data_IF_142706424027
#
_entry.id   IF_142706424027
#
_cell.length_a   1.000
_cell.length_b   1.000
_cell.length_c   1.000
_cell.angle_alpha   90.00
_cell.angle_beta   90.00
_cell.angle_gamma   90.00
#
_symmetry.space_group_name_H-M   'P 1'
#
loop_
_entity.id
_entity.type
_entity.pdbx_description
1 polymer ?
#
# COMPACT_ATOMS: atom_id res chain seq x y z
N UNK A 1 -16.68 9.96 14.95
CA UNK A 1 -15.82 9.01 15.43
C UNK A 1 -14.31 9.14 15.16
N UNK A 2 -13.74 9.24 13.71
CA UNK A 2 -12.30 9.22 13.42
C UNK A 2 -11.92 10.63 14.11
N UNK A 3 -12.49 11.63 13.67
CA UNK A 3 -12.26 13.24 14.33
C UNK A 3 -12.23 13.03 16.16
N UNK A 4 -13.04 12.57 16.74
CA UNK A 4 -13.09 12.57 18.29
C UNK A 4 -11.50 11.53 18.56
N UNK A 5 -11.82 10.51 17.94
CA UNK A 5 -10.73 9.36 18.08
C UNK A 5 -9.00 10.39 18.40
N UNK A 6 -8.63 11.26 17.18
CA UNK A 6 -7.74 12.29 16.49
C UNK A 6 -7.94 13.08 17.66
N UNK A 7 -8.74 13.74 18.16
CA UNK A 7 -8.96 15.01 19.15
C UNK A 7 -8.81 14.15 20.03
N UNK A 8 -9.34 13.02 20.70
CA UNK A 8 -8.55 12.31 21.65
C UNK A 8 -7.44 11.86 22.21
N UNK A 9 -5.89 12.35 21.23
CA UNK A 9 -4.98 12.33 21.24
C UNK A 9 -4.33 11.03 20.96
N UNK A 10 -5.17 9.94 20.07
CA UNK A 10 -5.40 9.03 19.31
C UNK A 10 -3.84 9.10 17.75
N UNK A 11 -3.09 8.63 17.98
CA UNK A 11 -1.92 8.75 16.84
C UNK A 11 -3.09 8.27 15.20
N UNK A 12 -2.81 9.24 14.28
CA UNK A 12 -3.19 8.89 12.97
C UNK A 12 -2.61 7.61 12.41
N UNK A 13 -2.08 6.96 12.72
CA UNK A 13 -1.93 5.43 12.36
C UNK A 13 -2.91 4.59 12.95
N UNK A 14 -2.98 4.76 14.37
CA UNK A 14 -4.15 4.24 15.45
C UNK A 14 -5.66 4.39 14.72
N UNK A 15 -5.74 5.67 14.53
CA UNK A 15 -6.77 5.68 13.92
C UNK A 15 -6.81 5.37 12.76
N UNK A 16 -6.35 5.19 11.72
CA UNK A 16 -6.13 4.47 10.51
C UNK A 16 -6.19 2.92 10.92
N UNK A 17 -5.75 2.40 11.61
CA UNK A 17 -5.56 0.98 11.80
C UNK A 17 -7.35 0.86 12.32
N UNK A 18 -7.53 1.35 13.18
CA UNK A 18 -9.40 1.62 13.99
C UNK A 18 -10.10 1.47 12.36
N UNK A 19 -10.02 2.19 11.62
CA UNK A 19 -10.80 2.76 10.33
C UNK A 19 -10.99 1.14 9.75
N UNK A 20 -9.20 1.18 8.90
CA UNK A 20 -9.51 -0.07 8.68
C UNK A 20 -9.85 -1.10 8.91
N UNK A 21 -10.05 -1.30 10.07
CA UNK A 21 -10.64 -2.74 11.17
C UNK A 21 -12.22 -2.63 10.67
N UNK A 22 -12.85 -1.31 11.15
CA UNK A 22 -14.14 -0.94 10.58
C UNK A 22 -14.68 -1.20 8.89
N UNK A 23 -13.57 -1.00 8.17
CA UNK A 23 -13.85 -1.67 6.68
C UNK A 23 -13.69 -3.06 7.03
N UNK A 24 -12.52 -3.98 6.77
CA UNK A 24 -12.95 -5.22 6.94
C UNK A 24 -14.25 -5.66 7.52
N UNK A 25 -14.73 -5.32 8.61
CA UNK A 25 -15.63 -6.02 9.48
C UNK A 25 -17.17 -5.90 8.73
N UNK A 26 -17.20 -4.09 7.75
CA UNK A 26 -18.12 -3.71 6.49
C UNK A 26 -18.50 -4.93 5.37
N UNK A 27 -16.62 -5.14 4.98
CA UNK A 27 -16.38 -6.03 4.04
C UNK A 27 -16.82 -7.68 3.91
N UNK A 28 -16.71 -8.05 5.89
CA UNK A 28 -16.80 -9.38 5.84
C UNK A 28 -18.59 -9.79 6.25
N UNK A 29 -19.47 -8.65 6.77
CA UNK A 29 -20.49 -8.49 6.24
C UNK A 29 -21.42 -8.34 4.83
N UNK A 30 -20.47 -7.51 4.32
CA UNK A 30 -21.26 -7.87 2.98
C UNK A 30 -21.41 -8.92 2.10
N UNK A 31 -19.78 -9.81 2.22
CA UNK A 31 -20.01 -11.06 2.29
C UNK A 31 -20.70 -11.82 2.37
N UNK A 32 -20.75 -12.16 3.80
CA UNK A 32 -22.04 -12.67 4.05
C UNK A 32 -23.03 -12.88 3.74
N UNK A 33 -23.98 -11.19 3.69
CA UNK A 33 -25.59 -11.12 3.60
C UNK A 33 -25.09 -11.37 1.55
N UNK A 34 -24.45 -10.78 0.97
CA UNK A 34 -24.68 -11.44 -0.46
C UNK A 34 -24.67 -13.04 -0.52
N UNK A 35 -23.39 -13.38 0.05
CA UNK A 35 -23.42 -15.03 -0.40
C UNK A 35 -24.69 -15.81 0.51
N UNK A 36 -25.69 -14.96 1.24
CA UNK A 36 -27.16 -15.44 1.87
C UNK A 36 -27.78 -15.63 0.94
N UNK A 37 -27.79 -14.66 -0.55
CA UNK A 37 -28.64 -15.02 -1.60
C UNK A 37 -28.19 -16.34 -2.16
N UNK A 38 -26.68 -16.53 -2.57
CA UNK A 38 -26.09 -17.75 -3.56
C UNK A 38 -26.03 -18.81 -2.75
N UNK A 39 -26.76 -19.51 -2.16
CA UNK A 39 -27.05 -20.68 -1.21
C UNK A 39 -26.35 -21.73 -2.22
N UNK A 40 -25.63 -21.91 -3.36
CA UNK A 40 -25.37 -22.86 -4.22
C UNK A 40 -24.17 -22.68 -4.53
N UNK A 41 -23.10 -21.73 -3.65
CA UNK A 41 -21.68 -21.23 -4.17
C UNK A 41 -21.14 -21.21 -2.34
N UNK A 42 -20.24 -22.04 -1.95
CA UNK A 42 -19.99 -22.34 -0.06
C UNK A 42 -18.92 -20.95 -0.66
N UNK A 43 -19.62 -20.26 1.20
CA UNK A 43 -19.06 -18.95 0.97
C UNK A 43 -17.23 -18.89 1.60
N UNK A 44 -17.12 -20.45 2.37
CA UNK A 44 -15.67 -20.71 2.44
C UNK A 44 -14.73 -21.17 1.58
N UNK A 45 -15.42 -21.15 0.15
CA UNK A 45 -15.09 -21.90 -0.99
C UNK A 45 -13.85 -20.94 -1.22
N UNK A 46 -13.13 -19.97 -0.65
CA UNK A 46 -12.18 -18.92 -1.36
C UNK A 46 -11.46 -17.84 0.17
N UNK A 47 -10.86 -17.50 -0.78
CA UNK A 47 -9.91 -16.47 0.71
C UNK A 47 -10.21 -15.28 -0.20
N UNK A 48 -11.07 -14.43 0.82
CA UNK A 48 -10.54 -12.66 0.33
C UNK A 48 -9.60 -12.18 0.86
N UNK A 49 -8.63 -11.15 0.03
CA UNK A 49 -7.36 -10.68 0.46
C UNK A 49 -8.01 -9.00 0.55
N UNK A 50 -7.43 -8.42 1.70
CA UNK A 50 -7.61 -6.74 1.15
C UNK A 50 -6.24 -6.49 0.61
N UNK A 51 -6.19 -5.28 -0.19
CA UNK A 51 -5.19 -4.98 -1.35
C UNK A 51 -4.59 -3.29 -0.90
N UNK A 52 -3.69 -3.02 -1.50
CA UNK A 52 -3.23 -1.96 -1.10
C UNK A 52 -2.96 -1.33 0.01
N UNK A 53 -3.60 -0.35 0.47
CA UNK A 53 -4.01 0.84 1.90
C UNK A 53 -4.06 -0.01 2.61
N UNK A 54 -5.60 -0.58 2.78
CA UNK A 54 -6.55 -1.67 3.51
C UNK A 54 -5.72 -2.80 3.89
N UNK A 55 -4.75 -3.97 2.75
CA UNK A 55 -4.17 -4.46 3.02
C UNK A 55 -2.97 -3.77 4.42
N UNK A 56 -2.46 -2.68 4.06
CA UNK A 56 -1.71 -2.54 5.20
C UNK A 56 -2.11 -1.66 6.40
N UNK A 57 -3.64 -1.58 6.52
CA UNK A 57 -3.69 -1.29 7.60
C UNK A 57 -4.05 0.56 7.70
N UNK A 58 -4.18 0.83 6.51
CA UNK A 58 -3.65 2.94 5.87
C UNK A 58 -4.44 3.16 5.12
N UNK A 59 -6.13 2.93 5.51
CA UNK A 59 -7.18 3.26 4.77
C UNK A 59 -7.91 4.25 4.85
N UNK A 60 -8.19 5.27 4.48
CA UNK A 60 -8.47 6.78 4.59
C UNK A 60 -9.46 6.75 3.99
N UNK A 61 -10.49 8.18 4.59
CA UNK A 61 -11.78 8.49 3.56
C UNK A 61 -11.77 8.33 2.44
N UNK A 62 -10.84 9.00 1.40
CA UNK A 62 -10.47 8.57 0.07
C UNK A 62 -9.73 7.33 -0.28
N UNK A 63 -9.91 6.48 0.23
CA UNK A 63 -9.57 5.22 -0.13
C UNK A 63 -10.41 4.52 -0.94
N UNK A 64 -10.11 3.76 -2.13
CA UNK A 64 -10.82 2.66 -2.99
C UNK A 64 -10.42 1.33 -2.06
N UNK A 65 -11.67 0.87 -1.95
CA UNK A 65 -11.50 -1.07 -1.10
C UNK A 65 -10.66 -2.01 -2.33
N UNK A 66 -9.63 -2.32 -2.51
CA UNK A 66 -9.11 -2.73 -3.21
C UNK A 66 -9.10 -4.08 -2.70
N UNK A 67 -9.80 -5.38 -3.81
CA UNK A 67 -9.35 -7.12 -3.18
C UNK A 67 -9.25 -7.78 -4.25
N UNK A 68 -8.76 -9.13 -4.22
CA UNK A 68 -8.33 -10.36 -4.34
C UNK A 68 -9.15 -11.17 -3.63
N UNK A 69 -9.42 -12.54 -4.34
CA UNK A 69 -9.75 -13.54 -3.84
C UNK A 69 -8.72 -15.13 -4.18
N UNK A 70 -8.49 -15.91 -3.67
CA UNK A 70 -7.49 -16.89 -3.69
C UNK A 70 -8.64 -18.06 -3.52
N UNK A 71 -8.26 -19.17 -4.39
CA UNK A 71 -9.02 -20.25 -4.65
C UNK A 71 -7.99 -21.49 -4.57
N UNK A 72 -8.58 -22.49 -3.59
CA UNK A 72 -8.24 -23.76 -3.52
C UNK A 72 -6.98 -24.36 -5.17
N UNK A 73 -6.19 -24.90 -5.33
CA UNK A 73 -5.84 -25.53 -6.40
C UNK A 73 -7.39 -26.54 -6.95
N UNK A 74 -7.30 -26.80 -8.15
CA UNK A 74 -8.70 -27.63 -8.36
C UNK A 74 -9.72 -27.13 -8.92
N UNK A 75 -10.34 -26.02 -8.01
CA UNK A 75 -11.50 -25.06 -8.70
C UNK A 75 -11.49 -24.84 -9.97
N UNK A 76 -12.85 -25.18 -10.80
CA UNK A 76 -12.87 -25.04 -11.90
C UNK A 76 -12.96 -23.30 -12.48
N UNK A 77 -12.24 -23.47 -13.75
CA UNK A 77 -12.41 -21.64 -14.51
C UNK A 77 -14.27 -21.28 -14.46
N UNK A 78 -15.18 -22.11 -14.24
CA UNK A 78 -16.28 -22.16 -14.27
C UNK A 78 -17.00 -21.84 -13.26
N UNK A 79 -16.32 -22.00 -11.89
CA UNK A 79 -16.67 -21.91 -10.78
C UNK A 79 -16.16 -20.70 -10.26
N UNK A 80 -14.98 -20.26 -10.68
CA UNK A 80 -14.16 -19.13 -10.34
C UNK A 80 -15.21 -17.82 -11.13
N UNK A 81 -15.40 -18.13 -12.63
CA UNK A 81 -16.25 -17.23 -13.14
C UNK A 81 -17.66 -17.18 -12.49
N UNK A 82 -18.22 -18.05 -11.57
CA UNK A 82 -19.35 -17.78 -11.11
C UNK A 82 -19.06 -16.94 -9.69
N UNK A 83 -17.89 -17.48 -8.69
CA UNK A 83 -17.47 -16.21 -7.64
C UNK A 83 -17.62 -14.85 -7.79
N UNK A 84 -16.77 -15.06 -9.05
CA UNK A 84 -16.62 -13.42 -9.59
C UNK A 84 -18.06 -12.44 -10.17
N UNK A 85 -18.87 -13.55 -10.72
CA UNK A 85 -20.29 -12.95 -10.50
C UNK A 85 -20.94 -12.48 -8.90
N UNK A 86 -20.77 -12.68 -8.37
CA UNK A 86 -20.88 -12.47 -6.99
C UNK A 86 -20.28 -11.54 -6.08
N UNK A 87 -18.76 -11.64 -6.65
CA UNK A 87 -17.88 -10.91 -6.18
C UNK A 87 -18.06 -9.10 -6.68
N UNK A 88 -18.68 -9.29 -7.72
CA UNK A 88 -19.37 -8.07 -8.35
C UNK A 88 -20.41 -7.18 -7.69
N UNK A 89 -21.42 -8.07 -7.41
CA UNK A 89 -22.50 -7.42 -6.62
C UNK A 89 -21.90 -7.29 -4.83
N UNK A 90 -20.75 -7.92 -4.59
CA UNK A 90 -20.11 -7.50 -3.26
C UNK A 90 -19.70 -6.02 -3.41
N UNK A 91 -18.71 -5.76 -4.50
CA UNK A 91 -18.29 -4.24 -5.28
C UNK A 91 -19.37 -3.74 -5.11
N UNK A 92 -20.34 -3.92 -5.62
CA UNK A 92 -21.45 -2.65 -5.89
C UNK A 92 -21.99 -2.30 -4.15
N UNK A 93 -22.33 -3.63 -3.06
CA UNK A 93 -22.92 -3.61 -1.92
C UNK A 93 -21.83 -2.54 -1.23
N UNK A 94 -20.78 -2.51 -1.08
CA UNK A 94 -19.38 -2.24 -0.56
C UNK A 94 -19.90 -0.56 -1.15
N UNK A 95 -19.42 -0.23 -2.60
CA UNK A 95 -19.76 1.37 -3.22
C UNK A 95 -21.08 1.80 -2.28
N UNK A 96 -22.10 0.91 -2.33
CA UNK A 96 -23.72 1.14 -1.34
C UNK A 96 -23.65 1.84 -0.15
N UNK A 97 -22.32 0.96 0.48
CA UNK A 97 -22.39 1.18 2.00
C UNK A 97 -21.19 2.28 1.95
N UNK A 98 -20.70 3.60 1.13
CA UNK A 98 -19.72 4.54 1.17
C UNK A 98 -18.13 4.21 1.03
N UNK A 99 -18.18 2.81 0.51
CA UNK A 99 -16.99 1.83 0.33
C UNK A 99 -16.22 2.30 -1.39
N UNK A 100 -15.33 3.74 -1.13
CA UNK A 100 -15.24 3.56 -2.91
C UNK A 100 -14.55 2.01 -3.40
N UNK A 101 -15.42 1.90 -4.80
CA UNK A 101 -14.66 0.97 -5.52
C UNK A 101 -13.64 1.87 -6.26
N UNK A 102 -12.53 1.07 -6.57
CA UNK A 102 -11.31 0.80 -7.15
C UNK A 102 -11.70 1.11 -8.90
N UNK A 103 -11.06 2.14 -9.36
CA UNK A 103 -11.33 3.00 -10.67
C UNK A 103 -10.37 1.97 -11.52
N UNK A 104 -9.49 1.66 -11.04
CA UNK A 104 -8.29 0.50 -11.90
C UNK A 104 -8.62 -0.64 -12.18
N UNK A 105 -9.54 -1.53 -11.33
CA UNK A 105 -10.13 -2.98 -11.28
C UNK A 105 -9.51 -3.85 -10.73
N UNK A 106 -8.52 -3.14 -9.91
CA UNK A 106 -8.27 -4.19 -8.68
C UNK A 106 -9.54 -4.74 -7.61
N UNK A 107 -10.10 -5.04 -7.79
CA UNK A 107 -11.45 -5.87 -7.66
C UNK A 107 -11.33 -7.35 -7.52
N UNK A 108 -11.67 -8.34 -6.45
CA UNK A 108 -11.72 -9.76 -6.82
C UNK A 108 -13.26 -10.45 -8.24
N UNK A 109 -13.83 -8.91 -8.57
CA UNK A 109 -14.76 -9.52 -9.13
C UNK A 109 -13.99 -9.07 -10.72
N UNK A 110 -12.65 -9.03 -11.20
CA UNK A 110 -11.93 -9.10 -11.89
C UNK A 110 -10.71 -10.31 -12.61
N UNK A 111 -10.62 -11.02 -13.33
CA UNK A 111 -10.03 -11.87 -13.52
C UNK A 111 -9.01 -12.08 -13.34
N UNK A 112 -8.06 -10.89 -13.19
CA UNK A 112 -6.94 -10.62 -12.84
C UNK A 112 -6.60 -10.86 -11.11
N UNK A 113 -7.51 -10.60 -10.23
CA UNK A 113 -7.48 -10.68 -8.82
C UNK A 113 -8.48 -12.29 -8.53
N UNK A 114 -9.40 -12.84 -9.24
CA UNK A 114 -9.57 -14.52 -8.95
C UNK A 114 -8.80 -15.46 -9.57
N UNK A 115 -7.99 -15.93 -8.41
CA UNK A 115 -7.10 -17.02 -9.33
C UNK A 115 -7.07 -18.10 -7.85
N UNK A 116 -6.83 -19.13 -8.73
CA UNK A 116 -6.00 -20.53 -7.67
C UNK A 116 -5.10 -19.95 -7.08
N UNK A 117 -4.21 -20.72 -6.10
CA UNK A 117 -2.93 -20.79 -4.83
C UNK A 117 -1.94 -20.84 -6.23
N UNK A 118 -2.13 -21.83 -7.04
CA UNK A 118 -1.06 -22.14 -7.97
C UNK A 118 -1.15 -20.61 -9.01
N UNK A 119 -2.02 -20.35 -9.41
CA UNK A 119 -2.15 -19.87 -10.03
C UNK A 119 -1.23 -18.37 -10.40
N UNK A 120 -1.65 -17.57 -8.74
CA UNK A 120 -1.34 -16.88 -8.23
C UNK A 120 0.32 -16.90 -8.09
N UNK A 121 0.65 -17.71 -7.81
CA UNK A 121 1.99 -18.55 -7.66
C UNK A 121 3.02 -18.68 -9.25
N UNK A 122 2.46 -18.83 -10.25
CA UNK A 122 2.45 -18.72 -11.47
C UNK A 122 2.82 -17.25 -11.63
N UNK A 123 1.86 -16.62 -11.39
CA UNK A 123 1.80 -14.73 -12.13
C UNK A 123 2.64 -13.98 -11.23
N UNK A 124 2.68 -14.51 -9.89
CA UNK A 124 3.99 -13.70 -9.16
C UNK A 124 5.55 -14.24 -9.81
N UNK A 125 5.89 -15.43 -10.13
CA UNK A 125 6.85 -15.88 -10.37
C UNK A 125 7.07 -15.48 -12.11
N UNK A 126 5.99 -14.59 -13.04
CA UNK A 126 5.81 -14.37 -14.46
C UNK A 126 6.46 -12.62 -14.13
N UNK A 127 5.40 -12.31 -13.33
CA UNK A 127 6.01 -10.93 -13.04
C UNK A 127 7.46 -10.66 -12.26
N UNK A 128 8.16 -11.46 -11.50
CA UNK A 128 9.20 -11.75 -10.89
C UNK A 128 10.19 -11.53 -12.26
N UNK A 129 10.14 -12.38 -13.43
CA UNK A 129 11.36 -12.89 -14.73
C UNK A 129 10.93 -11.31 -15.19
N UNK A 130 10.10 -10.90 -15.65
CA UNK A 130 9.08 -9.85 -16.38
C UNK A 130 8.98 -8.54 -15.35
N UNK A 131 9.55 -8.31 -14.57
CA UNK A 131 8.22 -6.74 -13.91
C UNK A 131 8.11 -5.81 -14.66
N UNK A 132 8.39 -4.85 -16.01
CA UNK A 132 8.00 -4.06 -17.12
C UNK A 132 6.59 -4.88 -17.63
N UNK A 133 6.98 -5.85 -17.92
CA UNK A 133 5.95 -6.42 -19.00
C UNK A 133 4.24 -6.85 -17.99
N UNK A 134 3.68 -6.69 -18.84
CA UNK A 134 2.17 -6.93 -18.30
C UNK A 134 1.79 -6.10 -16.62
N UNK A 135 2.49 -4.72 -16.75
CA UNK A 135 2.45 -4.54 -15.25
C UNK A 135 2.83 -4.62 -14.42
N UNK A 136 3.95 -6.02 -14.36
CA UNK A 136 4.37 -6.74 -13.11
C UNK A 136 4.55 -6.00 -12.20
N UNK A 137 5.56 -5.37 -11.77
CA UNK A 137 5.48 -4.67 -10.70
C UNK A 137 4.39 -4.15 -9.65
N UNK A 138 3.43 -3.43 -11.04
CA UNK A 138 2.27 -3.30 -9.99
C UNK A 138 1.55 -4.26 -9.16
N UNK A 139 1.43 -5.66 -10.01
CA UNK A 139 0.62 -6.09 -9.83
C UNK A 139 1.24 -7.04 -8.55
N UNK A 140 2.95 -7.21 -8.31
CA UNK A 140 3.56 -8.13 -7.47
C UNK A 140 3.34 -6.76 -6.36
N UNK A 141 3.33 -5.55 -6.35
CA UNK A 141 2.75 -4.36 -5.28
C UNK A 141 1.83 -4.58 -4.78
N UNK A 142 0.52 -4.70 -5.33
CA UNK A 142 -0.27 -4.69 -4.80
C UNK A 142 -0.82 -5.88 -3.98
N UNK A 143 -0.11 -7.15 -4.67
CA UNK A 143 0.23 -8.53 -3.88
C UNK A 143 0.99 -8.87 -2.58
N UNK A 144 2.17 -7.97 -2.97
CA UNK A 144 2.77 -7.80 -1.33
C UNK A 144 2.49 -7.22 -0.52
N UNK A 145 1.06 -6.28 -0.43
CA UNK A 145 0.09 -5.71 0.44
C UNK A 145 -1.38 -6.51 0.86
N UNK A 146 -1.28 -7.69 0.23
CA UNK A 146 -2.68 -8.46 0.25
C UNK A 146 -2.37 -9.24 1.72
N UNK A 147 -3.66 -8.84 2.73
CA UNK A 147 -4.25 -9.23 3.65
C UNK A 147 -5.34 -10.14 3.75
N UNK A 148 -5.19 -11.49 3.93
CA UNK A 148 -6.69 -11.90 4.33
C UNK A 148 -7.33 -11.56 5.18
N UNK A 149 -9.04 -11.69 5.12
CA UNK A 149 -9.76 -10.47 5.76
C UNK A 149 -11.19 -11.67 5.93
N UNK A 150 -11.26 -12.89 5.00
CA UNK A 150 -12.30 -13.91 4.93
C UNK A 150 -12.12 -14.68 4.53
N UNK A 151 -12.52 -16.33 4.80
CA UNK A 151 -12.14 -17.90 4.35
C UNK A 151 -10.86 -18.37 4.88
N UNK A 152 -10.79 -18.94 3.97
CA UNK A 152 -9.12 -20.31 4.26
C UNK A 152 -8.00 -19.37 4.43
N UNK A 153 -7.93 -18.44 5.53
CA UNK A 153 -6.35 -18.01 5.57
C UNK A 153 -5.13 -18.93 5.11
N UNK A 154 -5.09 -19.87 5.46
CA UNK A 154 -3.66 -21.01 4.84
C UNK A 154 -3.47 -20.83 3.48
N UNK A 155 -4.38 -20.58 2.52
CA UNK A 155 -4.31 -21.06 0.85
C UNK A 155 -2.97 -19.89 0.40
N UNK A 156 -2.67 -18.57 1.12
CA UNK A 156 -1.46 -18.09 0.87
C UNK A 156 -0.73 -17.24 1.67
N UNK A 157 0.70 -17.73 1.71
CA UNK A 157 1.53 -16.71 2.76
C UNK A 157 2.28 -16.29 1.77
N UNK A 158 1.45 -14.87 0.76
CA UNK A 158 2.18 -14.18 0.16
C UNK A 158 3.62 -13.92 0.51
N UNK A 159 4.12 -14.29 1.46
CA UNK A 159 5.88 -13.87 1.70
C UNK A 159 6.14 -15.30 1.03
N UNK A 160 5.97 -16.31 0.75
CA UNK A 160 6.45 -17.43 0.57
C UNK A 160 6.37 -17.38 -1.44
N UNK A 161 5.54 -16.52 -1.68
CA UNK A 161 5.29 -16.06 -3.03
C UNK A 161 6.82 -15.66 -3.67
N UNK A 162 7.14 -14.63 -2.79
CA UNK A 162 7.96 -14.15 -2.87
C UNK A 162 9.54 -14.55 -2.23
N UNK A 163 9.60 -15.10 -1.77
CA UNK A 163 10.81 -15.80 -1.12
C UNK A 163 11.72 -16.18 -2.23
N UNK A 164 11.93 -16.07 -3.38
CA UNK A 164 12.98 -16.30 -4.16
C UNK A 164 13.09 -15.27 -4.63
N UNK A 165 12.99 -14.28 -4.89
CA UNK A 165 13.31 -12.91 -5.16
C UNK A 165 14.96 -12.25 -5.01
N UNK A 166 15.14 -12.49 -3.65
CA UNK A 166 16.08 -11.79 -3.30
C UNK A 166 17.73 -12.69 -4.21
N UNK A 167 17.16 -13.79 -4.73
CA UNK A 167 18.36 -14.92 -5.64
C UNK A 167 18.24 -14.15 -7.12
N UNK A 168 17.52 -13.47 -7.36
CA UNK A 168 17.54 -12.71 -8.97
C UNK A 168 17.84 -10.99 -8.49
N UNK A 169 19.59 -11.18 -8.98
CA UNK A 169 19.48 -8.95 -8.61
C UNK A 169 18.84 -8.86 -10.01
N UNK A 170 18.92 -9.24 -10.92
CA UNK A 170 18.06 -8.23 -12.56
C UNK A 170 16.72 -7.99 -11.70
N UNK A 171 16.02 -8.77 -11.23
CA UNK A 171 14.55 -8.59 -11.03
C UNK A 171 14.67 -7.60 -9.48
N UNK A 172 15.33 -7.92 -8.47
CA UNK A 172 15.85 -6.93 -7.60
C UNK A 172 15.95 -5.41 -8.13
N UNK A 173 17.05 -4.71 -8.90
CA UNK A 173 17.21 -3.73 -9.48
C UNK A 173 15.85 -3.14 -10.22
N UNK A 174 15.36 -3.63 -11.09
CA UNK A 174 14.01 -3.54 -11.95
C UNK A 174 12.68 -3.60 -10.51
N UNK A 175 12.60 -3.78 -9.72
CA UNK A 175 12.10 -3.61 -8.63
C UNK A 175 12.04 -2.38 -7.65
N UNK A 176 13.10 -1.84 -7.64
CA UNK A 176 13.84 -0.73 -6.62
C UNK A 176 13.64 0.45 -7.64
N UNK A 177 14.02 0.35 -8.92
CA UNK A 177 13.35 1.29 -10.04
C UNK A 177 12.45 1.69 -10.38
N UNK A 178 11.52 0.57 -10.31
CA UNK A 178 9.95 0.92 -10.60
C UNK A 178 9.25 1.26 -8.94
N UNK A 179 10.00 1.06 -7.61
CA UNK A 179 9.79 1.64 -6.24
C UNK A 179 9.97 3.47 -6.36
N UNK A 180 11.19 3.63 -7.17
CA UNK A 180 11.84 4.77 -7.42
C UNK A 180 11.55 5.43 -8.25
N UNK A 181 10.58 4.72 -9.30
CA UNK A 181 9.52 5.71 -10.39
C UNK A 181 9.10 7.28 -10.06
N UNK A 182 8.36 7.23 -8.34
CA UNK A 182 7.47 7.64 -8.11
C UNK A 182 8.49 8.51 -7.28
N UNK A 183 9.06 9.88 -7.81
CA UNK A 183 10.00 10.46 -6.70
C UNK A 183 8.84 11.86 -6.19
N UNK A 184 9.54 12.03 -5.08
CA UNK A 184 9.20 13.41 -4.59
C UNK A 184 9.69 14.35 -4.62
N UNK A 185 9.35 15.68 -5.26
CA UNK A 185 9.95 16.96 -6.79
C UNK A 185 9.70 17.98 -5.93
N UNK A 186 10.95 18.32 -5.04
CA UNK A 186 11.13 19.64 -4.21
C UNK A 186 10.69 20.74 -4.90
N UNK A 187 11.34 20.71 -6.08
CA UNK A 187 11.20 22.39 -6.99
C UNK A 187 9.62 22.51 -7.17
N UNK A 188 9.18 21.65 -7.97
CA UNK A 188 7.78 21.38 -7.91
C UNK A 188 6.81 21.75 -6.97
N UNK A 189 6.90 21.81 -5.90
CA UNK A 189 6.34 21.97 -4.66
C UNK A 189 6.79 23.42 -4.01
N UNK A 190 8.08 23.86 -4.14
CA UNK A 190 8.04 25.23 -3.98
C UNK A 190 7.60 26.01 -5.30
N UNK A 191 7.13 25.60 -6.50
CA UNK A 191 6.46 26.65 -6.92
C UNK A 191 5.23 26.36 -6.77
N UNK A 192 4.39 25.20 -6.76
CA UNK A 192 2.85 25.58 -6.24
C UNK A 192 2.50 25.99 -4.67
N UNK A 193 3.88 26.28 -3.49
CA UNK A 193 3.39 26.80 -2.67
C UNK A 193 3.84 28.51 -3.24
N UNK A 194 4.44 28.78 -3.81
CA UNK A 194 4.50 30.28 -4.23
C UNK A 194 2.99 30.39 -5.13
N UNK A 195 2.23 29.84 -6.20
CA UNK A 195 1.21 29.73 -6.44
C UNK A 195 -0.16 29.42 -6.18
N UNK A 196 -0.30 28.92 -4.89
CA UNK A 196 -1.33 28.23 -4.04
C UNK A 196 -2.32 27.10 -4.73
N UNK A 197 -1.41 26.58 -5.26
CA UNK A 197 -1.92 25.34 -6.47
C UNK A 197 -2.34 24.07 -5.57
N UNK A 198 -3.37 23.40 -6.13
CA UNK A 198 -3.38 21.71 -5.04
C UNK A 198 -2.05 21.00 -5.27
N UNK A 199 -2.18 20.06 -4.42
CA UNK A 199 -1.29 19.38 -3.93
C UNK A 199 -1.47 17.85 -3.65
N UNK A 200 -1.32 17.09 -4.36
CA UNK A 200 -1.60 15.33 -4.27
C UNK A 200 -0.89 15.29 -3.64
N UNK A 201 -1.31 14.98 -1.89
CA UNK A 201 -0.28 14.67 -0.63
C UNK A 201 0.35 13.05 -0.82
N UNK A 202 -1.17 12.01 -1.40
CA UNK A 202 -0.48 11.16 -1.59
C UNK A 202 -0.15 10.34 -2.72
N UNK A 203 0.15 11.02 -3.80
CA UNK A 203 1.05 10.84 -4.79
C UNK A 203 2.21 11.42 -4.70
N UNK A 204 2.55 12.87 -4.57
CA UNK A 204 4.00 13.49 -4.06
C UNK A 204 4.77 13.26 -2.62
N UNK A 205 3.42 12.85 -1.95
CA UNK A 205 4.72 12.53 -0.64
C UNK A 205 4.61 11.27 0.23
N UNK A 206 3.14 10.82 0.13
CA UNK A 206 3.14 9.40 0.79
C UNK A 206 3.75 8.03 -0.17
N UNK A 207 3.20 8.04 -1.18
CA UNK A 207 3.56 6.86 -2.23
C UNK A 207 5.15 6.67 -2.41
N UNK A 208 6.08 7.62 -3.03
CA UNK A 208 7.26 7.72 -2.40
C UNK A 208 7.91 6.79 -1.60
N UNK A 209 7.02 6.91 -0.06
CA UNK A 209 7.48 6.35 1.21
C UNK A 209 6.73 4.84 0.94
N UNK A 210 6.05 4.65 0.85
CA UNK A 210 5.00 3.31 0.63
C UNK A 210 5.89 2.97 -0.39
N UNK A 211 6.36 2.68 -1.43
CA UNK A 211 6.91 2.50 -1.86
C UNK A 211 8.63 1.95 -1.88
N UNK A 212 8.83 2.50 -1.32
CA UNK A 212 10.51 2.76 -0.78
C UNK A 212 10.17 1.54 0.83
N UNK A 213 9.60 1.67 1.36
CA UNK A 213 9.31 0.80 2.48
C UNK A 213 8.61 -0.64 2.03
N UNK A 214 7.76 -0.73 0.66
CA UNK A 214 7.54 -2.30 0.90
C UNK A 214 9.13 -2.88 -0.22
N UNK A 215 9.53 -1.89 -1.03
CA UNK A 215 10.53 -2.48 -1.37
C UNK A 215 11.73 -3.01 -0.27
N UNK A 216 12.00 -2.15 0.27
CA UNK A 216 12.32 -2.10 1.61
C UNK A 216 12.72 -3.73 2.59
N UNK A 217 11.34 -3.93 2.64
CA UNK A 217 11.10 -5.22 3.60
C UNK A 217 11.05 -5.84 2.34
N UNK A 218 10.31 -5.96 1.43
CA UNK A 218 11.09 -7.21 0.30
C UNK A 218 12.09 -8.01 0.51
N UNK A 219 13.04 -7.09 0.38
CA UNK A 219 14.36 -7.17 0.09
C UNK A 219 14.93 -7.61 1.63
N UNK A 220 14.36 -7.85 2.43
CA UNK A 220 15.33 -8.26 3.62
C UNK A 220 14.37 -8.93 4.23
N UNK A 221 13.05 -9.83 3.34
CA UNK A 221 12.02 -10.83 3.03
C UNK A 221 11.21 -10.15 5.19
N UNK A 222 11.00 -8.89 4.84
CA UNK A 222 10.22 -8.82 6.15
C UNK A 222 8.60 -8.95 6.03
N UNK A 223 7.73 -9.68 6.91
CA UNK A 223 6.15 -10.29 6.32
C UNK A 223 5.44 -8.83 6.74
N UNK A 224 6.24 -7.67 7.31
CA UNK A 224 5.39 -6.30 7.88
C UNK A 224 4.90 -5.70 6.47
N UNK A 225 3.11 -5.40 7.20
CA UNK A 225 2.42 -5.01 6.07
C UNK A 225 2.23 -3.48 6.24
N UNK A 226 2.10 -3.02 7.32
CA UNK A 226 2.09 -1.30 7.48
C UNK A 226 3.16 -0.71 7.21
N UNK A 227 3.85 0.68 6.59
CA UNK A 227 4.82 1.23 5.75
C UNK A 227 5.90 1.68 7.04
N UNK A 228 5.05 2.17 8.27
CA UNK A 228 6.13 2.35 9.10
C UNK A 228 6.93 0.67 9.99
N UNK A 229 6.30 -0.29 10.09
CA UNK A 229 6.98 -0.98 10.69
C UNK A 229 7.96 -1.55 9.62
N UNK A 230 7.34 -1.49 8.32
CA UNK A 230 8.27 -1.93 7.26
C UNK A 230 9.81 -1.42 6.96
N UNK A 231 9.45 0.04 7.27
CA UNK A 231 10.71 1.13 7.29
C UNK A 231 11.48 0.73 8.54
N UNK A 232 10.75 0.19 9.76
CA UNK A 232 11.46 -0.05 10.74
C UNK A 232 12.26 -1.46 10.79
N UNK A 233 11.88 -2.40 10.12
CA UNK A 233 12.47 -3.63 10.26
C UNK A 233 13.32 -3.27 8.98
N UNK A 234 13.91 -2.83 7.74
CA UNK A 234 14.74 -2.51 6.91
C UNK A 234 15.64 -1.48 7.47
N UNK A 235 15.68 -0.99 8.76
CA UNK A 235 16.10 -0.05 9.43
C UNK A 235 17.34 -0.61 9.73
N UNK A 236 18.69 -0.02 9.49
CA UNK A 236 20.03 -0.43 9.87
C UNK A 236 21.02 -1.16 8.94
N UNK A 237 20.19 -0.99 7.58
CA UNK A 237 21.13 -1.61 6.31
C UNK A 237 21.56 -0.24 5.81
N UNK A 238 22.43 -1.03 4.58
CA UNK A 238 23.23 0.10 3.86
C UNK A 238 22.34 0.71 3.12
N UNK A 239 21.30 0.06 3.05
CA UNK A 239 20.15 0.84 1.53
C UNK A 239 19.09 2.18 2.78
N UNK A 240 18.96 1.34 3.93
CA UNK A 240 18.18 2.38 5.27
C UNK A 240 18.92 2.54 6.11
N UNK A 241 19.61 3.59 6.67
CA UNK A 241 20.59 3.66 7.80
C UNK A 241 19.52 3.70 9.30
N UNK A 242 19.87 3.63 10.21
CA UNK A 242 18.54 3.75 11.45
C UNK A 242 18.23 5.44 11.43
N UNK A 243 19.01 6.52 11.19
CA UNK A 243 19.05 7.50 10.92
C UNK A 243 17.56 7.65 9.50
N UNK A 244 17.62 7.47 8.73
CA UNK A 244 17.42 7.74 7.81
C UNK A 244 15.41 6.80 7.51
N UNK A 245 15.95 5.78 7.99
CA UNK A 245 14.80 4.84 8.88
C UNK A 245 13.38 5.68 9.90
N UNK A 246 14.34 6.24 10.69
CA UNK A 246 13.26 6.67 11.69
C UNK A 246 12.99 8.03 11.31
N UNK A 247 13.65 9.20 10.84
CA UNK A 247 13.51 10.25 9.82
C UNK A 247 11.94 9.63 8.82
N UNK A 248 12.06 9.09 8.30
CA UNK A 248 11.02 8.61 7.00
C UNK A 248 9.64 7.79 7.47
N UNK A 249 10.24 7.44 9.08
CA UNK A 249 8.56 6.83 10.10
C UNK A 249 7.67 8.25 10.84
N UNK A 250 8.92 9.09 10.81
CA UNK A 250 8.33 10.04 11.52
C UNK A 250 7.85 11.12 10.49
N UNK A 251 8.04 10.87 9.10
CA UNK A 251 7.83 11.92 8.08
C UNK A 251 6.34 11.57 7.50
N UNK A 252 5.70 10.21 7.64
CA UNK A 252 4.93 9.31 7.46
C UNK A 252 3.94 10.01 8.34
N UNK A 253 4.24 9.82 9.38
CA UNK A 253 3.05 9.34 10.16
C UNK A 253 2.55 10.87 10.23
N UNK A 254 3.27 12.06 10.27
CA UNK A 254 3.11 13.64 9.88
C UNK A 254 2.32 13.85 8.81
N UNK A 255 2.54 13.40 7.57
CA UNK A 255 1.64 13.50 5.95
C UNK A 255 0.32 12.99 6.16
N UNK A 256 0.29 11.49 7.10
CA UNK A 256 -0.90 10.98 7.45
C UNK A 256 -1.71 11.56 8.31
N UNK A 257 -1.10 12.45 9.05
CA UNK A 257 -1.77 13.26 10.12
C UNK A 257 -2.72 14.45 9.64
N UNK A 258 -1.57 15.37 8.34
CA UNK A 258 -2.49 16.31 7.50
C UNK A 258 -3.11 15.59 6.68
N UNK A 259 -3.01 14.65 5.87
CA UNK A 259 -4.01 14.00 4.90
C UNK A 259 -5.22 13.99 5.90
N UNK A 260 -5.52 12.75 6.77
CA UNK A 260 -6.55 12.40 7.74
C UNK A 260 -7.24 13.80 7.95
N UNK A 261 -6.97 14.84 8.89
CA UNK A 261 -6.69 16.24 9.09
C UNK A 261 -7.62 16.81 7.75
N UNK A 262 -7.29 16.82 7.28
CA UNK A 262 -7.68 17.47 5.21
C UNK A 262 -8.95 16.74 5.63
N UNK A 263 -9.02 15.50 5.10
CA UNK A 263 -9.90 14.69 4.33
C UNK A 263 -11.34 14.67 5.71
N UNK A 264 -11.01 14.61 6.73
CA UNK A 264 -12.13 14.83 8.19
C UNK A 264 -12.85 16.45 8.00
N UNK A 265 -11.80 17.49 7.50
CA UNK A 265 -12.44 18.82 7.29
C UNK A 265 -13.80 18.74 6.30
N UNK A 266 -13.21 17.78 4.75
CA UNK A 266 -13.95 17.88 3.55
C UNK A 266 -15.17 17.32 4.14
N UNK A 267 -15.29 16.37 4.90
CA UNK A 267 -16.80 15.25 4.92
C UNK A 267 -17.37 16.48 5.71
N UNK A 268 -16.55 17.15 6.99
CA UNK A 268 -17.36 18.20 7.95
C UNK A 268 -17.83 18.82 7.02
N UNK A 269 -17.58 19.43 6.26
CA UNK A 269 -18.61 20.66 5.19
C UNK A 269 -19.35 19.52 4.31
N UNK A 270 -19.55 18.94 3.85
CA UNK A 270 -20.29 17.86 3.07
C UNK A 270 -19.77 17.49 1.82
N UNK A 271 -18.38 17.74 1.78
CA UNK A 271 -17.72 17.53 0.53
C UNK A 271 -17.01 15.86 0.55
N UNK A 272 -16.94 15.46 -0.84
CA UNK A 272 -16.19 14.32 -1.30
C UNK A 272 -14.41 14.11 -0.36
N UNK A 273 -14.27 13.49 0.72
CA UNK A 273 -12.62 13.34 1.04
C UNK A 273 -11.73 12.74 -0.76
N UNK A 274 -10.59 13.46 -0.26
CA UNK A 274 -9.99 13.70 -1.45
C UNK A 274 -8.60 13.57 -0.62
N UNK A 275 -7.55 13.25 -1.43
CA UNK A 275 -6.25 13.87 -1.43
C UNK A 275 -5.57 14.72 -1.80
N UNK A 276 -6.11 15.95 -2.49
CA UNK A 276 -5.98 16.68 -2.78
C UNK A 276 -6.19 17.94 -1.96
N UNK A 277 -4.43 18.39 -1.29
CA UNK A 277 -4.42 19.40 -0.60
C UNK A 277 -4.63 20.89 -1.32
N UNK A 278 -5.53 21.90 -0.84
CA UNK A 278 -5.25 23.17 -1.14
C UNK A 278 -3.82 23.99 -0.42
N UNK A 279 -2.92 24.21 -0.75
CA UNK A 279 -2.19 24.91 0.08
C UNK A 279 -2.23 26.24 0.42
N UNK A 280 -3.43 26.80 0.38
CA UNK A 280 -3.38 27.85 0.55
C UNK A 280 -4.26 28.03 1.71
N UNK A 281 -5.10 26.48 2.04
CA UNK A 281 -5.85 26.61 3.19
C UNK A 281 -5.24 25.70 4.31
N UNK A 282 -4.22 25.64 4.03
CA UNK A 282 -3.38 24.85 5.05
C UNK A 282 -2.20 25.94 5.43
N UNK A 283 -2.37 25.99 7.03
CA UNK A 283 -1.33 26.60 7.99
C UNK A 283 -0.04 26.91 7.75
N UNK A 284 0.46 27.77 7.80
CA UNK A 284 2.23 28.13 7.32
C UNK A 284 2.98 26.93 8.11
N UNK A 285 2.81 26.67 8.89
CA UNK A 285 3.03 25.75 10.11
C UNK A 285 3.12 24.07 9.21
N UNK A 286 1.96 24.01 8.75
CA UNK A 286 1.72 22.88 7.89
C UNK A 286 2.58 22.62 6.70
N UNK A 287 2.22 23.47 6.09
CA UNK A 287 3.04 24.17 4.50
C UNK A 287 4.70 23.68 4.62
N UNK A 288 5.10 24.34 5.84
CA UNK A 288 6.98 24.47 6.26
C UNK A 288 6.99 22.37 6.32
N UNK A 289 6.02 21.92 7.16
CA UNK A 289 6.43 20.84 7.52
C UNK A 289 6.36 19.79 5.85
N UNK A 290 5.06 20.39 5.01
CA UNK A 290 4.93 19.28 4.02
C UNK A 290 6.30 19.73 3.26
N UNK A 291 7.01 20.73 3.02
CA UNK A 291 8.21 21.30 2.18
C UNK A 291 9.16 20.44 2.63
N UNK A 292 9.01 20.45 4.39
CA UNK A 292 10.59 19.57 5.16
C UNK A 292 10.84 18.26 4.48
N UNK A 293 9.35 17.74 4.78
CA UNK A 293 8.99 16.05 4.69
C UNK A 293 9.37 15.57 3.32
N UNK A 294 8.68 16.36 2.15
CA UNK A 294 9.30 15.84 0.75
C UNK A 294 10.89 16.46 0.50
N UNK A 295 11.44 17.14 1.28
CA UNK A 295 12.91 17.57 1.10
C UNK A 295 13.40 16.16 1.89
N UNK A 296 13.01 15.67 2.70
CA UNK A 296 13.54 14.41 3.91
C UNK A 296 13.42 13.30 2.69
N UNK A 297 12.26 12.87 2.01
CA UNK A 297 11.83 11.91 0.82
C UNK A 297 13.04 11.96 -0.03
N UNK A 298 13.01 12.86 -0.75
CA UNK A 298 13.57 13.15 -2.06
C UNK A 298 15.52 12.67 -1.46
N UNK A 299 15.52 13.26 -0.31
CA UNK A 299 16.98 13.38 -0.17
C UNK A 299 17.40 11.74 -0.12
N UNK A 300 16.61 10.75 1.22
CA UNK A 300 16.17 9.46 0.94
C UNK A 300 16.57 8.74 -0.35
N UNK A 301 15.59 9.01 -1.25
CA UNK A 301 15.36 8.45 -3.09
C UNK A 301 16.99 8.71 -3.04
N UNK A 302 17.34 9.73 -3.24
CA UNK A 302 18.45 10.28 -3.99
C UNK A 302 19.50 9.20 -3.65
N UNK A 303 19.79 8.98 -2.24
CA UNK A 303 20.85 8.25 -1.64
C UNK A 303 20.90 6.79 -2.13
N UNK A 304 19.72 6.37 -1.81
CA UNK A 304 19.22 4.92 -2.41
C UNK A 304 19.20 4.70 -3.90
N UNK A 305 18.96 5.53 -4.86
CA UNK A 305 19.50 5.87 -6.30
C UNK A 305 20.82 5.71 -6.31
N UNK A 306 21.82 6.34 -5.82
CA UNK A 306 22.95 6.65 -5.91
C UNK A 306 23.53 5.10 -5.45
N UNK A 307 22.88 4.44 -4.65
CA UNK A 307 23.75 3.19 -3.78
C UNK A 307 23.50 1.68 -5.23
N UNK A 308 22.01 1.95 -5.49
CA UNK A 308 21.38 1.07 -6.18
C UNK A 308 22.31 1.36 -7.75
N UNK A 309 23.48 2.23 -7.87
CA UNK A 309 24.51 1.98 -9.35
C UNK A 309 25.54 1.69 -9.08
N UNK A 310 26.31 1.58 -7.46
CA UNK A 310 27.51 0.99 -7.22
C UNK A 310 27.82 -0.24 -6.66
N UNK A 311 26.59 -0.50 -6.07
CA UNK A 311 26.79 -1.30 -4.97
C UNK A 311 25.92 -2.86 -5.72
N UNK A 312 26.65 -3.85 -5.01
CA UNK A 312 25.33 -5.17 -5.71
C UNK A 312 24.05 -4.92 -4.72
N UNK A 313 23.03 -5.75 -5.20
CA UNK A 313 21.64 -5.81 -4.38
C UNK A 313 21.99 -6.81 -3.11
N UNK A 314 22.90 -7.52 -2.95
CA UNK A 314 23.48 -8.42 -1.84
C UNK A 314 24.27 -7.32 -0.68
N UNK A 315 24.69 -6.12 -1.04
CA UNK A 315 25.54 -5.21 -0.59
C UNK A 315 24.29 -4.42 0.10
N UNK A 316 23.10 -4.23 -0.25
CA UNK A 316 21.65 -3.27 0.09
C UNK A 316 20.91 -3.74 1.61
N UNK A 317 21.44 -5.07 1.78
CA UNK A 317 20.94 -5.46 2.80
C UNK A 317 21.87 -5.80 4.10
N UNK A 318 23.50 -5.76 4.12
CA UNK A 318 24.09 -5.67 4.67
C UNK A 318 23.65 -4.22 5.83
N UNK A 319 24.51 -5.14 7.37
CA UNK A 319 24.05 -3.73 7.83
C UNK A 319 24.84 -2.58 8.02
N UNK A 320 24.68 -2.00 8.38
CA UNK A 320 25.37 -0.47 7.84
C UNK A 320 26.84 -0.95 8.72
N UNK A 321 27.91 -0.59 8.20
CA UNK A 321 29.15 -0.81 8.81
C UNK A 321 29.09 0.18 9.53
N UNK A 322 29.45 0.15 10.99
CA UNK A 322 29.71 1.15 11.80
C UNK A 322 31.54 1.89 11.18
N UNK A 323 30.74 2.85 10.57
CA UNK A 323 31.77 4.02 9.99
C UNK A 323 33.16 4.11 11.21
N UNK A 324 34.15 3.59 11.21
CA UNK A 324 35.44 4.07 12.03
C UNK A 324 35.24 5.34 12.04
N UNK A 325 34.94 5.80 13.21
CA UNK A 325 35.60 7.29 13.16
C UNK A 325 36.95 7.37 13.47
N UNK A 326 37.62 8.01 12.26
CA UNK A 326 38.96 8.54 12.49
C UNK A 326 38.95 9.84 12.42
#
# INVERSE_FOLDING_TARGET
>A
LLGDLLDGGLSSAGVLSVYSTLVDSVARRVLDLVFEAHPDLDPDGFTWLALGSNGRRETTLSSDVDSAAVFPDGTSQGEIDRYRQVFAEVTTALSGAGLGADSHGATAAHQNFARTASDWRQSAETWLADPVAAQGATMASLLLDARSIHGRTELVKVTDLFAGLRRSTGTMRLLLSESLAKRAKVRRLETLFLHRHPFDIKQHALLPIVNLARFAALAIGSPALPTAERLRAASGSTMLPERQARTLVEVYGVLQSIRLRHQLRQVQQGRPATDIVDLGQVSAIDQSVILRAVREIAAVQKRVFNISRYEEPDEWLRPESDGGGA
#
